data_IF_360357860220
#
_entry.id   IF_360357860220
#
_cell.length_a   1.000
_cell.length_b   1.000
_cell.length_c   1.000
_cell.angle_alpha   90.00
_cell.angle_beta   90.00
_cell.angle_gamma   90.00
#
_symmetry.space_group_name_H-M   'P 1'
#
loop_
_entity.id
_entity.type
_entity.pdbx_description
1 polymer ?
#
# COMPACT_ATOMS: atom_id res chain seq x y z
N UNK A 1 35.02 -0.42 -7.28
CA UNK A 1 33.73 -0.06 -6.92
C UNK A 1 33.17 0.09 -6.02
N UNK A 2 33.32 -0.51 -4.61
CA UNK A 2 32.60 -1.02 -3.40
C UNK A 2 33.60 0.42 -2.87
N UNK A 3 34.54 0.45 -2.52
CA UNK A 3 35.36 1.72 -1.92
C UNK A 3 35.22 3.02 -2.57
N UNK A 4 34.84 2.91 -4.00
CA UNK A 4 34.46 4.91 -4.27
C UNK A 4 33.02 5.04 -3.86
N UNK A 5 32.01 3.92 -4.14
CA UNK A 5 30.42 4.25 -3.11
C UNK A 5 30.95 4.37 -1.46
N UNK A 6 31.48 3.67 -1.34
CA UNK A 6 31.91 4.00 0.47
C UNK A 6 32.09 5.63 0.63
N UNK A 7 33.38 5.83 0.18
CA UNK A 7 33.52 7.16 -0.14
C UNK A 7 32.26 7.94 -0.63
N UNK A 8 31.92 7.66 -1.69
CA UNK A 8 30.52 8.67 -1.94
C UNK A 8 29.81 8.58 -0.24
N UNK A 9 29.24 7.67 0.23
CA UNK A 9 28.96 7.81 1.03
C UNK A 9 29.06 8.18 2.19
N UNK A 10 30.57 7.89 2.83
CA UNK A 10 30.98 8.67 3.95
C UNK A 10 31.62 10.64 3.78
N UNK A 11 31.16 11.00 2.44
CA UNK A 11 31.40 12.54 1.95
C UNK A 11 33.01 12.73 1.44
N UNK A 12 33.70 11.27 1.37
CA UNK A 12 35.25 11.71 1.83
C UNK A 12 35.40 11.40 -0.11
N UNK A 13 34.80 11.31 -1.16
CA UNK A 13 34.95 11.02 -2.45
C UNK A 13 35.60 12.87 -3.11
N UNK A 14 36.37 13.00 -3.77
CA UNK A 14 36.95 13.97 -4.63
C UNK A 14 35.43 14.88 -5.14
N UNK A 15 34.50 13.90 -5.95
CA UNK A 15 33.30 14.99 -6.19
C UNK A 15 32.70 15.57 -5.34
N UNK A 16 32.34 15.18 -4.45
CA UNK A 16 31.25 15.73 -3.21
C UNK A 16 32.78 17.19 -2.30
N UNK A 17 34.15 16.84 -2.19
CA UNK A 17 34.89 17.55 -1.26
C UNK A 17 35.13 19.09 -2.72
N UNK A 18 35.14 18.63 -3.69
CA UNK A 18 35.46 20.13 -5.13
C UNK A 18 34.14 20.92 -4.94
N UNK A 19 33.13 20.15 -4.41
CA UNK A 19 31.25 20.83 -4.73
C UNK A 19 31.20 20.81 -6.36
N UNK A 20 31.71 19.36 -6.86
CA UNK A 20 30.80 18.88 -8.25
C UNK A 20 29.60 18.48 -7.93
N UNK A 21 29.60 18.28 -6.61
CA UNK A 21 28.10 17.05 -5.83
C UNK A 21 27.89 17.47 -4.87
N UNK A 22 26.34 17.11 -4.72
CA UNK A 22 25.43 17.66 -3.46
C UNK A 22 24.90 16.63 -3.09
N UNK A 23 24.84 15.37 -1.81
CA UNK A 23 23.88 14.53 -1.39
C UNK A 23 22.85 15.95 -0.60
N UNK A 24 21.70 15.16 -1.55
CA UNK A 24 20.39 15.73 -0.77
C UNK A 24 19.58 14.29 -0.56
N UNK A 25 19.14 14.03 0.96
CA UNK A 25 18.25 13.47 1.01
C UNK A 25 16.62 13.16 0.46
N UNK A 26 16.42 12.06 0.05
CA UNK A 26 15.32 11.88 -0.76
C UNK A 26 14.00 12.37 -0.07
N UNK A 27 12.66 12.49 -0.64
CA UNK A 27 11.50 12.98 -0.01
C UNK A 27 10.45 11.73 1.18
N UNK A 28 11.20 10.41 0.51
CA UNK A 28 10.57 9.35 1.22
C UNK A 28 10.87 8.29 1.85
N UNK A 29 12.48 7.74 1.41
CA UNK A 29 12.80 6.54 1.83
C UNK A 29 14.74 7.42 1.86
N UNK A 30 15.56 7.09 3.40
CA UNK A 30 16.51 6.99 3.64
C UNK A 30 17.62 6.98 1.87
N UNK A 31 16.48 7.09 0.79
CA UNK A 31 18.15 6.91 -0.31
C UNK A 31 18.72 7.99 -0.17
N UNK A 32 19.84 7.57 -0.83
CA UNK A 32 20.97 8.79 -0.53
C UNK A 32 21.15 9.07 -2.40
N UNK A 33 20.35 10.51 -2.70
CA UNK A 33 20.51 10.95 -3.77
C UNK A 33 21.19 11.74 -4.01
N UNK A 34 22.34 11.82 -5.05
CA UNK A 34 23.05 13.12 -5.41
C UNK A 34 23.00 13.60 -6.55
N UNK A 35 23.07 15.29 -6.67
CA UNK A 35 22.64 16.08 -7.64
C UNK A 35 23.81 16.57 -8.10
N UNK A 36 24.15 16.69 -9.18
CA UNK A 36 24.81 18.28 -9.92
C UNK A 36 24.62 19.47 -9.07
N UNK A 37 25.74 19.72 -8.81
CA UNK A 37 25.79 21.42 -8.26
C UNK A 37 25.83 22.51 -9.68
N UNK A 38 25.40 23.59 -9.50
CA UNK A 38 25.35 24.28 -10.47
C UNK A 38 27.12 24.64 -10.95
N UNK A 39 28.25 24.37 -9.92
CA UNK A 39 29.13 24.52 -10.76
C UNK A 39 29.64 23.16 -11.94
N UNK A 40 28.99 22.40 -11.47
CA UNK A 40 28.93 21.08 -12.05
C UNK A 40 28.26 21.14 -13.66
N UNK A 41 26.58 21.74 -13.48
CA UNK A 41 26.11 21.97 -15.10
C UNK A 41 26.75 23.05 -15.96
N UNK A 42 27.45 24.23 -15.29
CA UNK A 42 27.98 25.24 -15.90
C UNK A 42 29.28 24.68 -16.43
N UNK A 43 30.05 23.84 -15.81
CA UNK A 43 31.01 23.35 -16.69
C UNK A 43 31.12 21.96 -17.75
N UNK A 44 29.93 21.73 -17.32
CA UNK A 44 29.68 20.34 -19.14
C UNK A 44 28.80 21.17 -19.70
N UNK A 45 28.13 22.37 -19.61
CA UNK A 45 27.16 22.98 -20.60
C UNK A 45 28.77 23.70 -21.10
N UNK A 46 29.56 24.00 -20.63
CA UNK A 46 30.97 24.81 -21.69
C UNK A 46 31.60 23.85 -22.38
N UNK A 47 31.24 22.40 -22.18
CA UNK A 47 32.32 21.27 -22.44
C UNK A 47 30.89 20.17 -23.83
N UNK A 48 30.01 21.24 -24.08
CA UNK A 48 28.78 21.07 -25.25
C UNK A 48 28.36 19.07 -24.50
N UNK A 49 28.48 18.89 -23.43
CA UNK A 49 28.11 17.79 -22.71
C UNK A 49 26.10 18.02 -22.59
N UNK A 50 25.32 16.90 -22.81
CA UNK A 50 24.16 17.28 -22.58
C UNK A 50 23.79 16.64 -21.16
N UNK A 51 23.33 16.34 -20.38
CA UNK A 51 22.58 15.58 -19.16
C UNK A 51 21.54 15.09 -19.26
N UNK A 52 21.75 13.85 -19.17
CA UNK A 52 20.33 12.75 -19.43
C UNK A 52 19.48 12.58 -18.05
N UNK A 53 18.94 13.44 -17.41
CA UNK A 53 18.66 13.11 -16.31
C UNK A 53 17.62 11.24 -16.30
N UNK A 54 18.44 10.76 -15.98
CA UNK A 54 17.89 9.38 -15.64
C UNK A 54 17.12 10.05 -13.77
N UNK A 55 15.51 10.41 -14.29
CA UNK A 55 14.56 10.72 -13.04
C UNK A 55 15.04 9.36 -11.93
N UNK A 56 15.69 10.07 -10.82
CA UNK A 56 15.87 8.82 -9.59
C UNK A 56 14.30 8.43 -9.53
N UNK A 57 14.54 7.56 -7.98
CA UNK A 57 13.43 6.44 -7.36
C UNK A 57 12.17 6.98 -7.22
N UNK A 58 11.58 8.56 -7.52
CA UNK A 58 10.96 8.99 -6.66
C UNK A 58 9.47 8.23 -7.45
N UNK A 59 9.62 8.06 -8.58
CA UNK A 59 8.38 7.48 -9.54
C UNK A 59 7.91 6.32 -8.55
N UNK A 60 8.40 5.23 -7.30
CA UNK A 60 7.72 4.00 -6.95
C UNK A 60 6.95 4.64 -5.73
N UNK A 61 7.28 5.99 -4.98
CA UNK A 61 6.19 6.08 -4.19
C UNK A 61 5.23 6.84 -4.59
N UNK A 62 5.30 7.62 -5.93
CA UNK A 62 3.92 8.51 -6.31
C UNK A 62 3.60 7.72 -7.64
N UNK A 63 2.39 7.30 -7.61
CA UNK A 63 1.59 6.26 -8.68
C UNK A 63 0.59 7.36 -9.31
N UNK A 64 0.82 7.20 -10.38
CA UNK A 64 -0.16 8.03 -11.07
C UNK A 64 -1.46 7.23 -11.46
N UNK A 65 -2.51 8.04 -11.41
CA UNK A 65 -4.09 7.43 -12.12
C UNK A 65 -4.03 6.51 -13.28
N UNK A 66 -3.17 7.58 -14.32
CA UNK A 66 -3.55 6.63 -15.33
C UNK A 66 -2.57 5.51 -15.46
N UNK A 67 -1.26 5.09 -14.58
CA UNK A 67 -0.39 3.60 -14.76
C UNK A 67 -1.32 2.83 -14.05
N UNK A 68 -2.39 2.97 -13.29
CA UNK A 68 -3.00 1.86 -12.47
C UNK A 68 -3.92 0.97 -13.72
N UNK A 69 -3.78 -0.20 -13.57
CA UNK A 69 -4.46 -0.50 -14.22
C UNK A 69 -5.82 -1.17 -13.80
N UNK A 70 -7.15 -1.09 -14.61
CA UNK A 70 -8.47 -1.32 -14.00
C UNK A 70 -8.82 -2.62 -14.10
N UNK A 71 -9.20 -3.26 -12.25
CA UNK A 71 -9.57 -4.29 -12.16
C UNK A 71 -10.73 -4.43 -11.53
N UNK A 72 -11.21 -5.49 -11.81
CA UNK A 72 -12.69 -5.70 -11.24
C UNK A 72 -12.88 -6.30 -10.20
N UNK A 73 -13.12 -5.66 -8.95
CA UNK A 73 -13.26 -6.16 -7.61
C UNK A 73 -14.72 -6.72 -7.16
N UNK A 74 -14.96 -7.50 -6.40
CA UNK A 74 -15.95 -8.34 -5.90
C UNK A 74 -15.56 -7.82 -4.25
N UNK A 75 -17.26 -7.69 -3.90
CA UNK A 75 -17.25 -7.49 -2.60
C UNK A 75 -18.54 -7.77 -1.34
N UNK A 76 -18.50 -8.41 -0.64
CA UNK A 76 -20.06 -8.74 -0.22
C UNK A 76 -20.44 -7.10 0.28
N UNK A 77 -22.20 -7.44 0.01
CA UNK A 77 -23.05 -6.10 -0.39
C UNK A 77 -22.59 -5.11 0.94
N UNK A 78 -22.10 -5.60 2.17
CA UNK A 78 -21.56 -4.11 3.29
C UNK A 78 -20.74 -3.86 3.02
N UNK A 79 -19.50 -4.18 2.60
CA UNK A 79 -18.28 -3.72 2.31
C UNK A 79 -18.26 -3.19 0.81
N UNK A 80 -19.17 -3.31 0.27
CA UNK A 80 -19.39 -2.53 -1.28
C UNK A 80 -19.59 -0.89 -1.07
N UNK A 81 -21.04 -1.37 -0.25
CA UNK A 81 -22.30 0.12 0.19
C UNK A 81 -20.81 1.03 0.96
N UNK A 82 -19.96 0.47 1.63
CA UNK A 82 -19.04 1.61 2.40
C UNK A 82 -18.19 2.11 1.61
N UNK A 83 -17.85 1.15 0.69
CA UNK A 83 -16.90 1.57 -0.40
C UNK A 83 -16.97 2.62 -1.53
N UNK A 84 -18.19 1.91 -1.97
CA UNK A 84 -18.98 3.22 -3.03
C UNK A 84 -19.17 4.65 -2.03
N UNK A 85 -19.49 4.68 -0.74
CA UNK A 85 -19.82 5.72 0.35
C UNK A 85 -18.62 6.43 0.03
N UNK A 86 -17.36 5.94 0.36
CA UNK A 86 -16.02 6.56 0.42
C UNK A 86 -15.73 7.17 -1.11
N UNK A 87 -15.85 6.40 -2.25
CA UNK A 87 -15.33 6.50 -3.44
C UNK A 87 -16.38 7.69 -3.90
N UNK A 88 -17.43 7.64 -3.66
CA UNK A 88 -18.36 8.46 -4.23
C UNK A 88 -18.11 9.76 -3.13
N UNK A 89 -18.19 9.49 -2.26
CA UNK A 89 -17.90 11.39 -1.48
C UNK A 89 -16.19 12.31 -1.95
N UNK A 90 -15.19 10.91 -2.18
CA UNK A 90 -13.85 11.68 -2.59
C UNK A 90 -13.70 12.22 -4.20
N UNK A 91 -15.30 12.72 -4.49
CA UNK A 91 -15.16 12.54 -6.39
C UNK A 91 -15.39 14.09 -6.90
N UNK A 92 -15.18 14.51 -6.91
CA UNK A 92 -15.30 16.14 -7.79
C UNK A 92 -15.59 17.44 -7.14
N UNK A 93 -16.16 17.50 -7.01
CA UNK A 93 -16.65 19.35 -6.00
C UNK A 93 -17.49 18.21 -4.96
N UNK A 94 -17.81 17.28 -4.78
CA UNK A 94 -18.25 16.02 -3.76
C UNK A 94 -17.36 16.20 -2.64
N UNK A 95 -16.33 16.41 -2.83
CA UNK A 95 -14.67 16.30 -1.87
C UNK A 95 -14.74 17.28 -1.11
N UNK A 96 -14.92 18.89 -1.99
CA UNK A 96 -14.67 19.86 -1.33
C UNK A 96 -16.24 20.34 -0.27
N UNK A 97 -17.08 19.79 -1.06
CA UNK A 97 -18.31 19.68 -0.13
C UNK A 97 -18.10 19.35 1.30
N UNK A 98 -17.51 17.62 1.33
CA UNK A 98 -17.51 16.95 2.41
C UNK A 98 -16.82 17.73 3.70
N UNK A 99 -15.36 18.72 3.00
CA UNK A 99 -14.70 19.19 4.04
C UNK A 99 -15.01 20.48 4.71
N UNK A 100 -15.67 21.26 3.70
CA UNK A 100 -16.60 22.17 3.98
C UNK A 100 -17.80 22.24 5.24
N UNK A 101 -18.76 21.18 4.62
CA UNK A 101 -19.55 20.35 5.88
C UNK A 101 -18.71 19.44 7.11
N UNK A 102 -17.86 19.27 7.02
CA UNK A 102 -16.81 18.56 8.62
C UNK A 102 -16.59 19.88 8.94
N UNK A 103 -15.90 20.73 8.20
CA UNK A 103 -15.30 21.85 9.23
C UNK A 103 -16.62 23.31 9.64
N UNK A 104 -18.15 23.20 9.20
CA UNK A 104 -18.51 23.61 9.96
C UNK A 104 -19.16 23.34 11.26
N UNK A 105 -18.92 21.40 11.19
CA UNK A 105 -19.18 21.05 12.64
C UNK A 105 -18.03 21.10 13.23
N UNK A 106 -17.31 21.64 13.03
CA UNK A 106 -15.77 21.46 14.14
C UNK A 106 -15.17 20.06 13.94
N UNK A 107 -15.46 19.60 13.01
CA UNK A 107 -14.52 17.91 12.66
C UNK A 107 -13.32 18.43 11.78
N UNK A 108 -12.83 16.99 12.22
CA UNK A 108 -11.37 16.89 11.33
C UNK A 108 -11.98 17.40 9.97
N UNK A 109 -11.31 17.86 8.61
CA UNK A 109 -11.48 17.92 7.25
C UNK A 109 -11.07 17.07 6.73
N UNK A 110 -9.42 16.19 7.52
CA UNK A 110 -9.14 15.30 6.50
C UNK A 110 -10.06 13.99 6.11
N UNK A 111 -9.67 13.07 5.62
CA UNK A 111 -10.44 12.07 5.11
C UNK A 111 -9.29 10.75 5.09
N UNK A 112 -9.61 10.09 6.57
CA UNK A 112 -8.57 9.05 6.90
C UNK A 112 -9.25 7.80 6.80
N UNK A 113 -9.06 7.16 6.19
CA UNK A 113 -10.08 5.67 5.89
C UNK A 113 -8.99 4.82 6.28
N UNK A 114 -9.26 3.54 6.92
CA UNK A 114 -8.82 2.40 7.27
C UNK A 114 -9.36 1.09 6.71
N UNK A 115 -9.03 0.28 6.09
CA UNK A 115 -9.19 -0.75 5.58
C UNK A 115 -8.49 -1.84 6.43
N UNK A 116 -9.59 -2.56 7.02
CA UNK A 116 -8.66 -3.65 7.84
C UNK A 116 -9.58 -5.21 7.26
N UNK A 117 -8.93 -6.25 7.96
CA UNK A 117 -9.37 -7.38 7.79
C UNK A 117 -8.23 -8.63 7.33
N UNK A 118 -8.97 -10.14 6.92
CA UNK A 118 -8.61 -11.14 6.42
C UNK A 118 -7.15 -10.59 5.24
N UNK A 119 -6.02 -11.68 4.91
CA UNK A 119 -5.18 -11.17 3.98
C UNK A 119 -5.52 -11.30 2.50
N UNK A 120 -5.83 -11.03 1.58
CA UNK A 120 -5.98 -11.45 -0.19
C UNK A 120 -7.21 -11.02 -0.41
N UNK A 121 -7.87 -10.11 0.41
CA UNK A 121 -9.21 -9.92 0.60
C UNK A 121 -9.76 -8.24 -0.42
N UNK A 122 -8.01 -8.24 -0.81
CA UNK A 122 -8.50 -6.91 -2.05
C UNK A 122 -8.14 -5.96 -1.14
N UNK A 123 -7.89 -5.31 -0.12
CA UNK A 123 -7.93 -4.42 0.61
C UNK A 123 -6.75 -2.89 0.23
N UNK A 124 -5.54 -3.53 -0.30
CA UNK A 124 -4.44 -2.38 -1.46
C UNK A 124 -5.26 -2.37 -2.79
N UNK A 125 -5.86 -3.21 -3.15
CA UNK A 125 -5.95 -3.21 -4.73
C UNK A 125 -7.28 -1.90 -4.63
N UNK A 126 -8.43 -1.70 -3.61
CA UNK A 126 -9.23 -1.51 -3.59
C UNK A 126 -8.61 0.17 -3.51
N UNK A 127 -7.72 0.57 -2.67
CA UNK A 127 -7.20 2.01 -2.84
C UNK A 127 -6.94 1.99 -4.34
N UNK A 128 -6.23 1.26 -4.66
CA UNK A 128 -6.03 1.42 -6.38
C UNK A 128 -6.92 2.02 -7.43
N UNK A 129 -8.07 0.91 -7.23
CA UNK A 129 -9.62 1.28 -7.71
C UNK A 129 -10.20 2.63 -7.44
N UNK A 130 -9.79 3.05 -6.08
CA UNK A 130 -10.57 3.79 -5.35
C UNK A 130 -9.58 6.08 -6.07
N UNK A 131 -8.79 5.47 -5.94
CA UNK A 131 -7.16 6.70 -6.88
C UNK A 131 -8.01 6.49 -8.35
N UNK A 132 -8.08 5.72 -8.96
CA UNK A 132 -8.37 5.40 -10.32
C UNK A 132 -9.61 6.36 -10.91
N UNK A 133 -10.50 5.69 -10.19
CA UNK A 133 -11.89 5.94 -10.30
C UNK A 133 -11.97 7.52 -9.59
N UNK A 134 -10.90 8.08 -8.69
CA UNK A 134 -11.45 9.69 -8.34
C UNK A 134 -10.11 10.27 -9.28
N UNK A 135 -9.34 10.06 -9.93
CA UNK A 135 -8.51 10.62 -10.93
C UNK A 135 -7.33 10.78 -9.97
N UNK A 136 -7.30 10.37 -8.71
CA UNK A 136 -6.26 11.13 -8.02
C UNK A 136 -4.85 10.30 -7.29
N UNK A 137 -3.85 10.73 -7.90
CA UNK A 137 -2.29 10.25 -7.45
C UNK A 137 -2.09 9.81 -6.46
N UNK A 138 -1.14 8.64 -5.68
CA UNK A 138 -1.41 7.74 -4.80
C UNK A 138 0.17 8.29 -4.45
N UNK A 139 0.64 8.87 -3.13
CA UNK A 139 1.26 9.14 -2.20
C UNK A 139 1.78 7.48 -1.39
N UNK A 140 2.49 6.50 -2.21
CA UNK A 140 2.65 5.20 -1.27
C UNK A 140 3.69 5.03 -0.30
N UNK A 141 2.95 4.46 1.03
CA UNK A 141 4.82 4.69 1.81
C UNK A 141 3.94 2.75 2.41
N UNK A 142 5.08 2.76 2.47
CA UNK A 142 5.40 0.79 2.99
C UNK A 142 6.05 0.79 4.37
N UNK A 143 4.98 0.53 5.19
CA UNK A 143 5.54 0.86 6.60
C UNK A 143 6.31 -0.50 6.90
N UNK A 144 5.77 -1.48 6.91
CA UNK A 144 6.70 -3.11 6.62
C UNK A 144 7.62 -3.08 6.73
N UNK A 145 8.27 -2.80 5.10
CA UNK A 145 9.62 -2.71 4.42
C UNK A 145 10.79 -1.87 5.57
N UNK A 146 10.55 -0.62 6.10
CA UNK A 146 11.34 0.40 6.04
C UNK A 146 11.67 -0.05 8.12
N UNK A 147 10.90 -0.66 8.50
CA UNK A 147 11.22 -1.24 10.56
C UNK A 147 12.67 -1.28 10.45
N UNK A 148 13.47 -1.91 9.77
CA UNK A 148 14.82 -2.27 9.79
C UNK A 148 15.82 -0.82 9.75
N UNK A 149 15.08 0.23 8.66
CA UNK A 149 15.84 1.56 8.73
C UNK A 149 15.59 2.79 9.94
N UNK A 150 14.26 1.85 10.74
CA UNK A 150 14.02 2.89 11.54
C UNK A 150 14.29 3.02 12.89
N UNK A 151 15.29 2.44 13.29
CA UNK A 151 16.33 2.23 14.34
C UNK A 151 17.23 3.70 14.58
N UNK A 152 16.11 4.91 15.26
CA UNK A 152 17.05 5.91 15.54
C UNK A 152 16.41 7.24 15.11
N UNK A 153 16.14 7.17 13.38
CA UNK A 153 15.41 8.56 12.53
C UNK A 153 13.78 8.15 12.47
N UNK A 154 13.04 7.40 12.47
CA UNK A 154 11.99 7.14 12.31
C UNK A 154 10.92 8.36 12.40
N UNK A 155 11.36 8.66 14.01
CA UNK A 155 10.74 9.88 14.19
C UNK A 155 10.32 10.90 12.62
N UNK A 156 11.91 11.04 12.36
CA UNK A 156 11.99 12.61 11.20
C UNK A 156 11.63 12.02 10.49
N UNK A 157 11.40 10.50 9.92
CA UNK A 157 10.88 10.52 8.56
C UNK A 157 9.26 10.14 8.48
N UNK A 158 8.56 9.90 10.04
CA UNK A 158 7.06 10.20 9.31
C UNK A 158 6.97 11.54 9.70
N UNK A 159 7.82 12.43 10.13
CA UNK A 159 7.11 13.99 9.62
C UNK A 159 7.78 14.42 8.42
N UNK A 160 8.38 13.87 7.81
CA UNK A 160 8.70 14.25 6.47
C UNK A 160 7.74 13.83 5.64
N UNK A 161 7.11 12.49 5.84
CA UNK A 161 6.39 12.00 4.92
C UNK A 161 5.34 12.90 4.70
N UNK A 162 4.63 13.27 5.93
CA UNK A 162 3.26 14.59 5.60
C UNK A 162 3.80 16.30 5.34
N UNK A 163 4.74 16.49 5.67
CA UNK A 163 5.12 17.45 5.43
C UNK A 163 5.34 17.41 3.66
N UNK A 164 5.76 16.52 3.46
CA UNK A 164 6.31 16.68 1.58
C UNK A 164 5.15 15.93 0.85
N UNK A 165 4.31 15.58 1.65
CA UNK A 165 2.78 15.13 1.55
C UNK A 165 2.07 16.59 1.30
N UNK A 166 2.13 17.20 1.79
CA UNK A 166 1.43 18.68 1.78
C UNK A 166 2.12 19.71 1.09
N UNK A 167 3.37 19.66 0.59
CA UNK A 167 3.95 20.07 -0.35
C UNK A 167 3.31 19.67 -1.40
N UNK A 168 3.15 18.36 -1.77
CA UNK A 168 2.62 17.58 -3.15
C UNK A 168 1.32 17.90 -3.21
N UNK A 169 0.44 17.54 -2.32
CA UNK A 169 -0.97 18.42 -2.11
C UNK A 169 -1.34 19.78 -2.38
N UNK A 170 -0.45 20.31 -2.31
CA UNK A 170 -0.63 22.32 -2.41
C UNK A 170 -0.36 22.34 -4.18
N UNK A 171 0.82 21.65 -4.41
CA UNK A 171 1.10 21.72 -5.61
C UNK A 171 0.24 20.50 -6.66
N UNK A 172 -0.76 19.64 -6.49
CA UNK A 172 -1.58 19.05 -7.00
C UNK A 172 -2.96 19.24 -7.56
N UNK A 173 -3.57 19.70 -8.43
CA UNK A 173 -4.81 19.99 -9.05
C UNK A 173 -5.92 19.13 -8.17
N UNK A 174 -5.58 17.74 -7.79
CA UNK A 174 -6.40 17.10 -7.20
C UNK A 174 -5.64 16.54 -5.95
N UNK A 175 -6.33 16.53 -4.64
CA UNK A 175 -5.53 16.12 -3.53
C UNK A 175 -5.04 14.70 -3.62
N UNK A 176 -3.70 14.69 -3.70
CA UNK A 176 -3.64 13.01 -4.05
C UNK A 176 -3.95 12.14 -2.57
N UNK A 177 -3.81 10.66 -2.81
CA UNK A 177 -3.98 10.16 -1.66
C UNK A 177 -2.70 9.67 -1.03
N UNK A 178 -2.42 9.70 0.61
CA UNK A 178 -1.71 9.07 0.91
C UNK A 178 -1.88 7.91 1.60
N UNK A 179 -0.82 6.85 1.25
CA UNK A 179 -1.62 5.42 1.50
C UNK A 179 -0.70 4.87 1.95
N UNK A 180 -0.85 4.30 3.18
CA UNK A 180 0.08 3.67 4.33
C UNK A 180 -0.31 2.00 3.94
N UNK A 181 0.26 1.44 3.21
CA UNK A 181 0.54 -0.36 3.08
C UNK A 181 0.80 -0.87 4.68
N UNK A 182 0.12 -1.54 4.62
CA UNK A 182 0.53 -2.77 5.86
C UNK A 182 1.04 -2.22 6.89
N UNK A 183 0.23 -1.11 8.13
CA UNK A 183 0.18 -0.14 8.83
C UNK A 183 0.58 -1.01 10.04
N UNK A 184 0.10 -2.35 9.67
CA UNK A 184 0.31 -3.32 11.60
C UNK A 184 1.88 -2.77 11.97
N UNK A 185 2.50 -2.66 11.66
CA UNK A 185 3.71 -1.66 12.27
C UNK A 185 3.69 -0.85 13.56
N UNK A 186 2.53 0.10 13.07
CA UNK A 186 2.92 1.38 13.40
C UNK A 186 1.41 1.92 14.00
N UNK A 187 -0.20 0.87 13.63
CA UNK A 187 -1.09 1.06 14.15
C UNK A 187 -1.54 0.11 15.30
N UNK A 188 -1.11 -1.37 15.15
CA UNK A 188 -1.20 -2.19 16.22
C UNK A 188 -0.93 -1.83 18.01
N UNK A 189 -1.61 -2.03 18.44
CA UNK A 189 -1.63 -2.09 19.87
C UNK A 189 0.25 -2.04 20.60
N UNK A 190 0.05 -0.93 21.47
CA UNK A 190 1.35 -0.88 22.25
C UNK A 190 1.51 -2.03 22.71
N UNK A 191 3.23 -2.05 22.79
CA UNK A 191 4.09 -3.50 23.35
C UNK A 191 3.89 -2.80 24.75
N UNK A 192 3.03 -3.84 25.75
CA UNK A 192 3.44 -3.73 27.66
C UNK A 192 5.08 -3.83 27.82
N UNK A 193 5.57 -4.70 27.32
CA UNK A 193 6.88 -4.63 27.15
C UNK A 193 8.07 -3.11 27.75
N UNK A 194 7.77 -2.75 28.75
CA UNK A 194 8.45 -1.53 28.96
C UNK A 194 10.37 -2.00 29.32
N UNK A 195 10.75 -2.84 28.74
CA UNK A 195 12.41 -3.10 28.68
C UNK A 195 12.80 -3.28 27.62
N UNK A 196 12.15 -3.03 26.22
CA UNK A 196 13.27 -2.96 24.77
C UNK A 196 12.93 -1.45 24.32
N UNK A 197 14.22 -0.75 24.03
CA UNK A 197 14.43 0.19 23.34
C UNK A 197 13.76 0.72 21.84
N UNK A 198 13.20 -0.55 21.23
CA UNK A 198 12.82 -0.67 20.33
C UNK A 198 11.11 -0.96 20.52
N UNK A 199 10.31 -1.08 22.15
CA UNK A 199 9.08 -0.93 21.97
C UNK A 199 8.57 1.11 22.38
N UNK A 200 9.72 1.84 23.12
CA UNK A 200 9.56 3.00 23.02
C UNK A 200 9.95 3.54 21.70
N UNK A 201 10.48 3.00 20.70
CA UNK A 201 10.97 3.89 19.50
C UNK A 201 9.31 3.74 18.57
N UNK A 202 8.75 2.56 18.68
CA UNK A 202 7.39 2.36 17.69
C UNK A 202 6.39 2.98 19.04
N UNK A 203 6.39 3.25 19.97
CA UNK A 203 5.72 3.86 20.64
C UNK A 203 5.80 5.68 20.33
N UNK A 204 6.70 6.24 19.95
CA UNK A 204 6.90 7.63 19.93
C UNK A 204 6.57 7.86 18.29
N UNK A 205 6.65 7.00 17.44
CA UNK A 205 6.12 6.54 16.24
C UNK A 205 4.75 6.89 16.33
N UNK A 206 3.89 5.92 16.66
CA UNK A 206 2.62 5.62 17.10
C UNK A 206 2.28 7.42 17.48
N UNK A 207 2.83 8.04 18.76
CA UNK A 207 2.23 9.27 19.15
C UNK A 207 2.54 10.59 17.82
N UNK A 208 3.13 10.46 17.46
CA UNK A 208 3.95 11.20 16.45
C UNK A 208 2.74 11.47 15.46
N UNK A 209 2.09 10.00 14.71
CA UNK A 209 1.42 9.72 13.64
C UNK A 209 0.40 10.17 14.05
N UNK A 210 -0.32 9.79 15.33
CA UNK A 210 -1.52 10.29 15.86
C UNK A 210 -1.96 11.92 15.60
N UNK A 211 -0.76 12.98 16.18
CA UNK A 211 -0.35 13.95 16.50
C UNK A 211 -0.91 14.89 14.33
N UNK A 212 -0.01 13.94 13.86
CA UNK A 212 0.11 14.13 12.21
C UNK A 212 -1.56 14.19 12.09
N UNK A 213 -1.84 12.91 12.64
CA UNK A 213 -3.80 12.20 11.88
C UNK A 213 -4.39 13.66 12.52
N UNK A 214 -4.54 14.09 13.66
CA UNK A 214 -5.16 15.30 13.96
C UNK A 214 -5.51 16.33 13.26
N UNK A 215 -4.71 16.79 12.45
CA UNK A 215 -4.02 17.66 11.82
C UNK A 215 -4.11 17.91 10.30
N UNK A 216 -4.47 16.41 10.06
CA UNK A 216 -4.26 16.36 8.49
C UNK A 216 -5.42 16.70 7.75
N UNK A 217 -5.08 17.22 6.51
CA UNK A 217 -6.47 17.66 5.67
C UNK A 217 -6.39 17.41 4.17
N UNK A 218 -6.18 16.37 4.42
CA UNK A 218 -5.93 15.58 2.96
C UNK A 218 -6.60 14.40 2.84
N UNK A 219 -6.40 13.43 2.40
CA UNK A 219 -6.65 11.97 2.15
C UNK A 219 -5.72 10.86 2.28
N UNK A 220 -5.92 10.05 3.19
CA UNK A 220 -5.27 9.05 4.21
C UNK A 220 -5.89 8.06 3.85
N UNK A 221 -5.46 6.72 3.18
CA UNK A 221 -6.01 5.13 3.58
C UNK A 221 -4.61 4.43 4.24
N UNK A 222 -4.98 3.90 5.13
CA UNK A 222 -4.22 2.85 5.83
C UNK A 222 -4.84 1.53 5.22
N UNK A 223 -4.19 0.17 5.42
CA UNK A 223 -4.50 -0.53 5.27
C UNK A 223 -3.65 -1.88 6.34
N UNK A 224 -4.14 -2.58 7.07
CA UNK A 224 -3.95 -3.61 8.08
C UNK A 224 -4.83 -4.48 8.01
N UNK A 225 -3.97 -6.06 8.60
CA UNK A 225 -4.32 -7.29 8.63
C UNK A 225 -4.83 -7.43 10.07
N UNK A 226 -4.28 -7.12 11.01
CA UNK A 226 -4.58 -6.49 12.09
C UNK A 226 -5.39 -6.53 13.04
N UNK A 227 -7.28 -6.40 12.36
CA UNK A 227 -8.11 -5.57 12.76
C UNK A 227 -8.69 -5.65 14.76
N UNK A 228 -8.29 -6.62 15.02
CA UNK A 228 -8.19 -7.03 16.12
C UNK A 228 -7.34 -6.42 17.35
N UNK A 229 -6.28 -6.37 17.16
CA UNK A 229 -4.51 -5.65 17.49
C UNK A 229 -4.85 -4.15 17.20
N UNK A 230 -5.96 -3.42 16.58
CA UNK A 230 -5.78 -2.25 16.83
C UNK A 230 -5.59 -1.15 18.04
N UNK A 231 -4.78 0.09 18.17
CA UNK A 231 -4.89 0.85 19.14
C UNK A 231 -6.16 1.44 18.96
N UNK A 232 -6.70 1.95 20.93
CA UNK A 232 -7.68 2.55 20.42
C UNK A 232 -8.00 4.15 19.73
N UNK A 233 -6.52 4.87 20.06
CA UNK A 233 -6.52 5.89 19.76
C UNK A 233 -6.24 6.02 18.45
N UNK A 234 -5.61 5.53 17.33
CA UNK A 234 -5.94 5.22 16.25
C UNK A 234 -7.48 5.05 15.71
N UNK A 235 -8.06 4.40 16.13
CA UNK A 235 -9.41 4.10 15.41
C UNK A 235 -10.45 4.95 15.89
N UNK A 236 -9.94 6.25 16.80
CA UNK A 236 -10.93 7.28 16.92
C UNK A 236 -10.88 8.33 15.84
N UNK A 237 -9.82 8.24 15.37
CA UNK A 237 -8.77 9.19 14.22
C UNK A 237 -9.28 8.91 12.64
N UNK A 238 -9.84 7.78 12.42
CA UNK A 238 -10.32 7.45 11.48
C UNK A 238 -11.65 7.35 11.18
N UNK A 239 -11.83 8.43 10.39
CA UNK A 239 -13.27 8.73 9.66
C UNK A 239 -13.65 7.34 9.27
N UNK A 240 -13.19 6.58 8.84
CA UNK A 240 -13.82 5.32 7.94
C UNK A 240 -13.29 4.04 8.04
N UNK A 241 -13.96 3.26 8.77
CA UNK A 241 -13.54 1.93 8.91
C UNK A 241 -14.08 0.61 8.32
N UNK A 242 -13.59 0.03 7.19
CA UNK A 242 -13.90 -0.96 6.63
C UNK A 242 -13.41 -2.26 7.11
N UNK A 243 -14.66 -3.24 7.47
CA UNK A 243 -14.18 -4.35 7.68
C UNK A 243 -13.97 -5.36 6.19
N UNK A 244 -13.14 -5.92 5.69
CA UNK A 244 -12.60 -6.67 5.03
C UNK A 244 -12.75 -7.98 5.24
N UNK A 245 -14.09 -9.05 5.49
CA UNK A 245 -14.19 -9.98 5.14
C UNK A 245 -13.84 -11.00 4.78
N UNK A 246 -14.00 -12.38 4.99
CA UNK A 246 -14.28 -13.63 3.53
C UNK A 246 -15.34 -13.29 2.71
N UNK A 247 -14.80 -13.64 1.59
CA UNK A 247 -16.18 -13.32 0.10
C UNK A 247 -17.01 -14.06 0.49
N UNK A 248 -18.63 -13.98 0.53
CA UNK A 248 -19.40 -14.53 0.48
C UNK A 248 -19.77 -15.70 -0.80
N UNK A 249 -20.09 -16.95 -0.71
CA UNK A 249 -20.40 -17.82 -1.64
C UNK A 249 -21.01 -17.50 -2.83
N UNK A 250 -22.07 -16.39 -3.20
CA UNK A 250 -21.93 -15.65 -4.53
C UNK A 250 -21.09 -15.02 -4.36
N UNK A 251 -20.23 -14.49 -3.84
CA UNK A 251 -18.93 -13.26 -4.28
C UNK A 251 -17.80 -14.10 -4.60
N UNK A 252 -17.22 -14.79 -3.95
CA UNK A 252 -16.27 -16.34 -4.86
C UNK A 252 -16.93 -16.59 -6.16
N UNK A 253 -18.15 -16.97 -6.12
CA UNK A 253 -18.42 -17.49 -7.64
C UNK A 253 -18.14 -16.93 -8.40
N UNK A 254 -18.51 -15.63 -8.20
CA UNK A 254 -18.38 -14.34 -8.91
C UNK A 254 -16.96 -14.06 -9.49
N UNK A 255 -15.89 -14.24 -8.44
CA UNK A 255 -14.49 -13.88 -8.47
C UNK A 255 -13.95 -14.99 -9.17
N UNK A 256 -13.87 -16.33 -9.45
CA UNK A 256 -14.14 -17.62 -10.33
C UNK A 256 -14.21 -17.12 -11.63
N UNK A 257 -15.60 -17.22 -11.86
CA UNK A 257 -15.88 -16.69 -12.91
C UNK A 257 -15.52 -15.48 -13.55
N UNK A 258 -15.09 -14.56 -13.04
CA UNK A 258 -14.08 -13.44 -13.33
C UNK A 258 -12.65 -13.66 -14.02
N UNK A 259 -11.93 -14.59 -12.99
CA UNK A 259 -10.70 -14.73 -13.42
C UNK A 259 -10.43 -16.01 -14.29
N UNK A 260 -11.10 -17.15 -13.83
CA UNK A 260 -11.22 -18.60 -14.73
C UNK A 260 -12.25 -18.57 -15.73
N UNK A 261 -11.61 -18.42 -17.03
CA UNK A 261 -12.70 -18.61 -17.87
C UNK A 261 -12.90 -20.02 -18.67
N UNK A 262 -14.07 -20.50 -19.04
CA UNK A 262 -14.03 -21.94 -19.69
C UNK A 262 -14.83 -22.60 -18.78
N UNK A 263 -15.44 -22.36 -17.75
CA UNK A 263 -16.22 -23.30 -16.76
C UNK A 263 -17.76 -22.84 -16.93
N UNK A 264 -18.75 -23.75 -16.85
CA UNK A 264 -19.88 -23.77 -16.42
C UNK A 264 -20.29 -22.87 -15.01
N UNK A 265 -21.16 -22.20 -15.16
CA UNK A 265 -21.94 -21.51 -14.00
C UNK A 265 -21.64 -22.29 -12.69
N UNK A 266 -22.76 -23.47 -13.11
CA UNK A 266 -22.55 -24.40 -12.04
C UNK A 266 -21.05 -24.73 -10.81
N UNK A 267 -20.41 -24.62 -11.79
CA UNK A 267 -18.91 -25.25 -11.61
C UNK A 267 -17.70 -24.58 -10.91
N UNK A 268 -18.58 -22.91 -10.54
CA UNK A 268 -18.23 -21.43 -10.21
C UNK A 268 -19.04 -21.73 -8.84
N UNK A 269 -20.24 -22.10 -8.40
CA UNK A 269 -20.72 -22.16 -7.76
C UNK A 269 -20.49 -23.34 -6.57
N UNK A 270 -19.87 -24.55 -7.48
CA UNK A 270 -19.66 -25.64 -6.54
C UNK A 270 -18.04 -25.58 -6.21
N UNK A 271 -17.01 -24.95 -6.71
CA UNK A 271 -15.82 -24.52 -5.90
C UNK A 271 -16.53 -23.37 -5.12
N UNK A 272 -16.85 -22.52 -5.00
CA UNK A 272 -17.58 -21.69 -3.92
C UNK A 272 -18.06 -22.09 -3.04
N UNK A 273 -18.54 -23.22 -3.06
CA UNK A 273 -19.71 -23.31 -1.82
C UNK A 273 -18.11 -24.74 -1.30
N UNK A 274 -17.49 -25.08 -1.88
CA UNK A 274 -16.67 -26.49 -1.06
C UNK A 274 -15.03 -25.76 -0.76
N UNK A 275 -15.16 -24.47 -1.36
CA UNK A 275 -13.69 -23.60 -0.62
C UNK A 275 -13.77 -22.44 -0.14
N UNK A 276 -13.92 -22.08 0.54
CA UNK A 276 -14.15 -20.97 1.39
C UNK A 276 -12.50 -20.04 1.43
N UNK A 277 -12.26 -19.07 -0.28
CA UNK A 277 -10.79 -18.67 0.06
C UNK A 277 -11.67 -17.10 -0.22
N UNK A 278 -9.95 -17.02 0.05
CA UNK A 278 -10.09 -15.13 -0.32
C UNK A 278 -9.73 -15.18 -1.64
N UNK A 279 -9.72 -14.03 -2.14
CA UNK A 279 -9.33 -13.19 -3.63
C UNK A 279 -8.08 -13.82 -4.11
N UNK A 280 -7.24 -13.58 -3.14
CA UNK A 280 -5.57 -13.77 -2.83
C UNK A 280 -5.83 -15.21 -3.14
N UNK A 281 -6.55 -16.52 -2.24
CA UNK A 281 -6.11 -17.82 -2.68
C UNK A 281 -7.07 -17.88 -4.13
N UNK A 282 -7.66 -17.01 -4.47
CA UNK A 282 -8.44 -18.08 -5.78
C UNK A 282 -7.13 -17.09 -6.88
N UNK A 283 -6.84 -16.32 -6.68
CA UNK A 283 -5.49 -15.77 -7.52
C UNK A 283 -4.40 -17.09 -7.85
N UNK A 284 -3.88 -17.29 -6.50
CA UNK A 284 -2.97 -17.90 -6.96
C UNK A 284 -3.39 -19.94 -7.08
N UNK A 285 -4.74 -20.53 -7.50
CA UNK A 285 -5.34 -20.88 -8.39
C UNK A 285 -5.01 -20.78 -9.40
N UNK A 286 -5.73 -19.66 -10.27
CA UNK A 286 -5.39 -19.09 -10.93
C UNK A 286 -4.03 -19.41 -11.67
N UNK A 287 -3.41 -18.75 -11.40
CA UNK A 287 -1.97 -18.63 -11.59
C UNK A 287 -1.10 -19.97 -12.18
N UNK A 288 -1.44 -21.15 -10.95
CA UNK A 288 -1.85 -22.53 -11.42
C UNK A 288 -2.30 -22.97 -12.76
N UNK A 289 -3.42 -22.76 -12.69
CA UNK A 289 -4.33 -22.99 -13.80
C UNK A 289 -3.57 -22.09 -15.05
N UNK A 290 -2.96 -21.35 -15.21
CA UNK A 290 -2.51 -20.66 -16.64
C UNK A 290 -0.96 -21.03 -16.64
N UNK A 291 -0.44 -21.60 -15.82
CA UNK A 291 0.93 -22.29 -15.48
C UNK A 291 0.77 -23.58 -16.05
N UNK A 292 -0.54 -24.26 -15.98
CA UNK A 292 -0.54 -25.65 -16.55
C UNK A 292 -0.97 -25.42 -18.07
N UNK A 293 -1.89 -24.42 -18.33
CA UNK A 293 -1.54 -24.30 -19.67
C UNK A 293 -0.72 -23.73 -21.13
N UNK A 294 0.14 -23.34 -19.90
CA UNK A 294 1.59 -22.83 -20.47
C UNK A 294 2.26 -24.09 -20.85
N UNK A 295 2.57 -25.11 -20.02
CA UNK A 295 3.82 -25.78 -19.77
C UNK A 295 2.65 -27.30 -20.51
N UNK A 296 1.29 -27.35 -20.53
CA UNK A 296 0.99 -28.59 -21.10
C UNK A 296 0.03 -28.52 -22.72
N UNK A 297 0.03 -27.04 -22.69
CA UNK A 297 -0.61 -26.53 -23.95
C UNK A 297 -1.78 -26.52 -24.06
N UNK A 298 -2.99 -27.48 -22.75
CA UNK A 298 -4.35 -27.64 -23.04
C UNK A 298 -5.09 -26.74 -21.80
N UNK A 299 -6.07 -26.79 -22.03
CA UNK A 299 -7.10 -26.19 -20.37
C UNK A 299 -7.11 -27.02 -19.16
N UNK A 300 -7.20 -26.56 -18.20
CA UNK A 300 -6.83 -27.66 -16.94
C UNK A 300 -8.57 -27.86 -16.47
N UNK A 301 -8.37 -28.93 -16.33
CA UNK A 301 -10.46 -29.48 -16.55
C UNK A 301 -10.72 -29.14 -14.83
N UNK A 302 -11.91 -29.31 -14.39
CA UNK A 302 -12.63 -28.49 -13.31
C UNK A 302 -11.96 -29.86 -11.79
N UNK A 303 -11.71 -30.88 -12.28
CA UNK A 303 -11.02 -31.95 -11.48
C UNK A 303 -9.35 -31.21 -11.47
N UNK A 304 -8.81 -31.13 -12.00
CA UNK A 304 -7.42 -30.58 -11.76
C UNK A 304 -7.61 -29.21 -10.79
N UNK A 305 -8.42 -27.92 -11.04
CA UNK A 305 -8.39 -27.05 -10.42
C UNK A 305 -9.02 -27.33 -8.43
N UNK A 306 -10.11 -28.43 -8.90
CA UNK A 306 -10.39 -28.66 -7.42
C UNK A 306 -9.12 -29.02 -6.76
N UNK A 307 -8.29 -30.26 -7.25
CA UNK A 307 -6.75 -30.86 -6.72
C UNK A 307 -6.19 -29.56 -6.48
N UNK A 308 -6.23 -28.56 -7.24
CA UNK A 308 -5.26 -27.63 -6.81
C UNK A 308 -5.30 -26.67 -5.73
N UNK A 309 -7.05 -26.66 -5.53
CA UNK A 309 -7.76 -25.75 -4.31
C UNK A 309 -7.25 -26.48 -2.72
N UNK A 310 -7.63 -27.88 -2.86
CA UNK A 310 -7.02 -28.87 -1.95
C UNK A 310 -5.20 -28.70 -1.46
N UNK A 311 -4.88 -28.38 -2.33
CA UNK A 311 -3.33 -28.33 -1.56
C UNK A 311 -2.99 -27.15 -1.30
N UNK A 312 -3.84 -25.88 -1.70
CA UNK A 312 -3.68 -24.33 -1.40
C UNK A 312 -4.13 -24.54 0.34
N UNK A 313 -5.01 -25.34 0.41
CA UNK A 313 -5.29 -25.51 1.95
C UNK A 313 -4.36 -26.39 3.40
N UNK A 314 -3.27 -25.54 3.33
CA UNK A 314 -2.26 -25.81 3.91
C UNK A 314 -2.11 -26.68 5.29
N UNK A 315 -3.33 -26.33 6.03
CA UNK A 315 -3.35 -26.36 7.67
C UNK A 315 -4.86 -27.91 7.42
N UNK A 316 -5.55 -28.64 6.38
CA UNK A 316 -6.65 -29.46 7.10
C UNK A 316 -6.07 -30.87 6.69
N UNK A 317 -4.42 -31.76 6.59
CA UNK A 317 -4.01 -32.63 6.28
C UNK A 317 -2.90 -32.85 7.52
N UNK A 318 -1.98 -32.17 8.48
CA UNK A 318 -1.58 -31.98 9.51
C UNK A 318 -2.14 -33.10 11.29
N UNK A 319 -3.31 -33.88 10.32
CA UNK A 319 -3.44 -34.12 12.00
C UNK A 319 -3.78 -35.84 11.84
N UNK A 320 -3.08 -36.16 10.42
CA UNK A 320 -2.91 -37.53 10.54
C UNK A 320 -1.35 -37.30 11.08
N UNK A 321 -1.41 -38.55 12.41
CA UNK A 321 -0.45 -38.83 12.89
C UNK A 321 -0.01 -39.86 12.23
N UNK A 322 0.95 -39.69 10.86
CA UNK A 322 1.87 -40.71 10.49
C UNK A 322 3.01 -41.33 11.44
N UNK A 323 2.45 -42.45 12.39
CA UNK A 323 3.14 -42.85 13.18
C UNK A 323 4.49 -44.29 12.28
N UNK A 324 5.35 -44.10 12.98
CA UNK A 324 6.18 -45.56 12.27
C UNK A 324 6.70 -46.22 13.75
#
# INVERSE_FOLDING_TARGET
LIHYSQGIICKENALIKRGFVERFETYFLNNTEIKLTEKSTDFLEKENIKLVNKKGDDSKCHILPEKLAKKKLFFNEIEKKQLDLISNSLKGQKFVELQKRLESKALPTGVAVLLHGAPGTGKTESVYQIAKATGRGIIKVDISQTKSMWFGESEKIIKKVFTDYEEIRKKSKKCPILFFNEADAVISRRKDTASSNVAQTENAIQNILLEELENFKGILFATTNLADNLDKAFERRFLFKVDFSFPDEIVRANIWKSKLKGFSSSNYSVLANEFSFSGGQIDNIVRKAELFEVVEGRKAHIAEIRNWCGEELINKKNNIKIGF
#
